data_IF_016780848190
#
_entry.id   IF_016780848190
#
_cell.length_a   1.000
_cell.length_b   1.000
_cell.length_c   1.000
_cell.angle_alpha   90.00
_cell.angle_beta   90.00
_cell.angle_gamma   90.00
#
_symmetry.space_group_name_H-M   'P 1'
#
loop_
_entity.id
_entity.type
_entity.pdbx_description
1 polymer ?
#
# COMPACT_ATOMS: atom_id res chain seq x y z
N UNK A 1 19.20 42.83 -8.47
CA UNK A 1 17.34 42.89 -7.96
C UNK A 1 16.68 41.61 -8.79
N UNK A 2 16.10 40.74 -8.40
CA UNK A 2 14.98 40.11 -8.79
C UNK A 2 14.66 39.06 -7.60
N UNK A 3 13.84 39.58 -6.05
CA UNK A 3 13.30 38.54 -5.57
C UNK A 3 12.13 38.10 -6.56
N UNK A 4 11.67 36.74 -6.79
CA UNK A 4 10.55 36.38 -6.41
C UNK A 4 10.29 34.89 -5.67
N UNK A 5 9.98 34.93 -4.43
CA UNK A 5 9.31 34.12 -3.29
C UNK A 5 7.43 34.19 -4.45
N UNK A 6 7.21 32.94 -5.01
CA UNK A 6 5.50 32.71 -4.61
C UNK A 6 5.01 31.78 -5.22
N UNK A 7 4.48 30.52 -4.76
CA UNK A 7 3.41 30.16 -5.35
C UNK A 7 3.93 28.40 -5.66
N UNK A 8 3.52 27.47 -4.43
CA UNK A 8 3.43 26.32 -4.52
C UNK A 8 2.83 25.80 -2.96
N UNK A 9 1.81 26.72 -2.68
CA UNK A 9 1.25 26.11 -1.47
C UNK A 9 -0.19 25.36 -2.08
N UNK A 10 0.56 23.97 -2.49
CA UNK A 10 -0.52 22.89 -2.67
C UNK A 10 -0.36 22.18 -1.40
N UNK A 11 -0.25 22.54 -0.57
CA UNK A 11 0.06 21.64 0.50
C UNK A 11 -1.96 21.53 0.16
N UNK A 12 -1.36 20.10 -0.20
CA UNK A 12 -3.02 18.78 -0.28
C UNK A 12 -4.27 19.49 0.55
N UNK A 13 -5.00 19.87 -0.45
CA UNK A 13 -6.30 20.54 0.26
C UNK A 13 -6.68 19.84 1.38
N UNK A 14 -7.07 20.76 2.99
CA UNK A 14 -6.87 20.52 3.91
C UNK A 14 -8.89 20.15 3.70
N UNK A 15 -9.00 19.17 3.53
CA UNK A 15 -10.25 18.59 3.17
C UNK A 15 -10.59 17.39 2.84
N UNK A 16 -9.54 15.91 2.00
CA UNK A 16 -9.69 14.71 1.87
C UNK A 16 -8.53 14.48 2.91
N UNK A 17 -8.68 14.56 4.16
CA UNK A 17 -7.92 13.69 5.20
C UNK A 17 -7.38 12.48 4.54
N UNK A 18 -5.76 12.05 4.88
CA UNK A 18 -5.58 11.11 4.44
C UNK A 18 -6.13 9.85 4.49
N UNK A 19 -6.61 9.37 5.71
CA UNK A 19 -7.93 8.65 6.00
C UNK A 19 -8.77 8.61 4.79
N UNK A 20 -9.32 9.53 3.85
CA UNK A 20 -10.13 9.48 2.90
C UNK A 20 -9.84 8.48 1.68
N UNK A 21 -8.80 9.25 1.34
CA UNK A 21 -7.43 8.96 0.23
C UNK A 21 -7.12 7.45 0.25
N UNK A 22 -6.60 7.11 1.70
CA UNK A 22 -6.73 5.58 2.41
C UNK A 22 -7.53 4.76 2.04
N UNK A 23 -9.21 5.06 2.21
CA UNK A 23 -10.59 4.42 2.39
C UNK A 23 -10.55 3.95 0.98
N UNK A 24 -10.41 5.10 0.07
CA UNK A 24 -10.99 4.94 -1.54
C UNK A 24 -10.13 4.02 -2.01
N UNK A 25 -8.38 4.47 -1.18
CA UNK A 25 -7.70 3.63 -2.30
C UNK A 25 -7.53 1.97 -1.80
N UNK A 26 -8.07 1.72 -0.26
CA UNK A 26 -8.10 0.06 0.60
C UNK A 26 -9.33 -0.40 0.04
N UNK A 27 -10.42 0.42 -0.17
CA UNK A 27 -11.83 -0.21 -1.20
C UNK A 27 -11.88 -0.20 -2.58
N UNK A 28 -11.22 0.22 -3.60
CA UNK A 28 -10.63 -0.08 -4.81
C UNK A 28 -9.76 -1.28 -4.46
N UNK A 29 -8.80 -1.27 -4.07
CA UNK A 29 -7.64 -2.38 -3.71
C UNK A 29 -8.57 -3.69 -2.85
N UNK A 30 -8.87 -3.60 -2.27
CA UNK A 30 -10.14 -4.37 -2.26
C UNK A 30 -10.96 -5.14 -3.35
N UNK A 31 -11.31 -3.89 -4.07
CA UNK A 31 -11.83 -4.93 -4.97
C UNK A 31 -10.68 -5.94 -6.17
N UNK A 32 -9.92 -5.10 -6.42
CA UNK A 32 -8.54 -5.74 -7.19
C UNK A 32 -8.22 -6.94 -6.41
N UNK A 33 -8.21 -7.09 -5.06
CA UNK A 33 -7.98 -8.17 -4.52
C UNK A 33 -8.97 -9.43 -4.22
N UNK A 34 -10.26 -8.81 -3.88
CA UNK A 34 -11.51 -9.73 -3.99
C UNK A 34 -10.89 -10.87 -5.82
N UNK A 35 -11.01 -9.75 -6.62
CA UNK A 35 -10.26 -10.60 -8.36
C UNK A 35 -9.49 -11.57 -8.35
N UNK A 36 -8.89 -11.74 -7.12
CA UNK A 36 -8.38 -12.87 -7.25
C UNK A 36 -6.69 -13.03 -8.38
N UNK A 37 -6.78 -11.86 -9.37
CA UNK A 37 -5.84 -11.96 -10.39
C UNK A 37 -4.62 -11.44 -10.02
N UNK A 38 -3.29 -12.09 -10.02
CA UNK A 38 -1.96 -11.40 -10.04
C UNK A 38 -1.79 -9.84 -10.39
N UNK A 39 -1.34 -9.38 -9.62
CA UNK A 39 -0.90 -8.16 -9.86
C UNK A 39 0.57 -8.16 -10.39
N UNK A 40 0.68 -6.62 -11.12
CA UNK A 40 2.12 -6.01 -11.58
C UNK A 40 3.34 -5.97 -10.64
N UNK A 41 4.15 -6.76 -10.53
CA UNK A 41 5.21 -6.53 -9.51
C UNK A 41 5.76 -4.97 -8.72
N UNK A 42 5.57 -4.24 -10.06
CA UNK A 42 5.40 -2.69 -9.30
C UNK A 42 4.57 -2.00 -9.09
N UNK A 43 3.05 -2.85 -9.08
CA UNK A 43 2.03 -2.65 -8.65
C UNK A 43 2.02 -3.13 -6.95
N UNK A 44 2.92 -4.12 -6.94
CA UNK A 44 2.75 -4.74 -5.76
C UNK A 44 3.77 -4.02 -4.39
N UNK A 45 4.71 -2.83 -4.98
CA UNK A 45 5.32 -2.42 -4.53
C UNK A 45 4.45 -1.00 -3.58
N UNK A 46 3.71 -0.67 -4.21
CA UNK A 46 2.89 0.10 -3.71
C UNK A 46 1.30 -0.33 -2.93
N UNK A 47 1.04 -1.32 -3.57
CA UNK A 47 0.29 -2.17 -2.20
C UNK A 47 0.40 -2.51 -1.18
N UNK A 48 1.64 -2.85 -0.74
CA UNK A 48 2.21 -3.11 0.42
C UNK A 48 1.90 -2.48 1.71
N UNK A 49 2.04 -0.94 1.43
CA UNK A 49 1.71 0.24 2.14
C UNK A 49 0.15 0.21 2.37
N UNK A 50 -0.74 0.20 2.08
CA UNK A 50 -2.11 0.26 2.01
C UNK A 50 -2.70 -0.90 2.67
N UNK A 51 -1.98 -2.56 2.34
CA UNK A 51 -1.97 -3.40 3.26
C UNK A 51 -1.41 -3.59 4.80
N UNK A 52 -0.47 -2.51 4.77
CA UNK A 52 -0.34 -2.43 6.28
C UNK A 52 -1.41 -1.69 7.14
N UNK A 53 -1.56 -0.41 6.03
CA UNK A 53 -2.70 0.08 6.87
C UNK A 53 -4.50 -0.04 6.88
N UNK A 54 -4.70 -0.93 5.98
CA UNK A 54 -6.10 -1.60 5.50
C UNK A 54 -6.63 -2.25 7.17
N UNK A 55 -7.76 -2.90 7.89
CA UNK A 55 -8.37 -3.32 8.48
C UNK A 55 -7.93 -5.07 8.38
N UNK A 56 -7.77 -5.83 9.19
CA UNK A 56 -7.88 -6.82 9.33
C UNK A 56 -6.46 -7.81 7.84
N UNK A 57 -7.13 -8.75 7.45
CA UNK A 57 -6.30 -9.54 6.72
C UNK A 57 -6.53 -8.68 5.23
N UNK A 58 -5.26 -8.67 4.11
CA UNK A 58 -5.21 -8.68 2.84
C UNK A 58 -4.23 -9.70 2.45
N UNK A 59 -4.70 -10.15 1.27
CA UNK A 59 -4.44 -10.99 -0.02
C UNK A 59 -3.92 -10.69 -1.00
N UNK A 60 -2.32 -10.64 -1.62
CA UNK A 60 -2.40 -10.15 -2.64
C UNK A 60 -1.45 -11.35 -3.51
N UNK A 61 -1.72 -11.17 -4.81
CA UNK A 61 -0.77 -12.46 -5.79
C UNK A 61 -0.15 -11.28 -6.60
N UNK A 62 1.44 -11.82 -6.99
CA UNK A 62 2.14 -11.29 -8.48
C UNK A 62 2.84 -12.16 -8.87
N UNK A 63 3.51 -11.57 -9.63
CA UNK A 63 4.59 -12.71 -10.61
C UNK A 63 6.01 -12.70 -9.94
N UNK A 64 6.27 -11.46 -8.99
CA UNK A 64 7.51 -11.71 -8.46
C UNK A 64 7.75 -10.79 -7.30
N UNK A 65 8.54 -11.33 -5.86
CA UNK A 65 8.39 -10.03 -4.69
C UNK A 65 9.75 -9.08 -6.01
N UNK A 66 9.91 -7.71 -5.98
CA UNK A 66 10.84 -7.12 -6.16
C UNK A 66 11.99 -6.75 -4.99
N UNK A 67 13.13 -6.03 -4.89
CA UNK A 67 13.66 -5.60 -3.85
C UNK A 67 12.85 -4.30 -3.13
N UNK A 68 11.67 -3.27 -3.85
CA UNK A 68 11.13 -2.28 -3.51
C UNK A 68 10.09 -3.06 -2.93
N UNK A 69 9.29 -3.79 -2.86
CA UNK A 69 7.95 -4.64 -1.82
C UNK A 69 8.89 -5.08 -0.98
N UNK A 70 10.05 -5.96 -0.69
CA UNK A 70 10.87 -6.33 0.64
C UNK A 70 11.07 -5.00 1.47
N UNK A 71 11.86 -4.25 1.13
CA UNK A 71 12.00 -3.05 1.75
C UNK A 71 10.55 -2.35 1.97
N UNK A 72 9.73 -2.16 1.16
CA UNK A 72 8.08 -1.95 1.61
C UNK A 72 7.44 -2.59 2.72
N UNK A 73 7.55 -3.79 2.62
CA UNK A 73 7.36 -4.89 3.73
C UNK A 73 7.98 -4.71 5.32
N UNK A 74 9.08 -4.54 5.06
CA UNK A 74 10.35 -4.44 6.38
C UNK A 74 9.96 -3.21 6.59
N UNK A 75 9.88 -1.93 6.01
CA UNK A 75 9.62 -0.66 6.59
C UNK A 75 8.02 -0.41 7.22
N UNK A 76 6.82 -1.40 6.44
CA UNK A 76 6.09 -1.21 7.32
C UNK A 76 5.80 -2.15 8.71
N UNK A 77 6.54 -2.76 8.76
CA UNK A 77 6.47 -4.09 10.06
C UNK A 77 7.25 -3.13 10.83
N UNK A 78 8.40 -2.41 10.67
CA UNK A 78 8.74 -1.60 11.71
C UNK A 78 8.23 0.06 12.01
N UNK A 79 7.68 0.79 11.17
CA UNK A 79 6.81 1.48 11.43
C UNK A 79 5.59 1.62 12.12
N UNK A 80 4.87 0.70 11.33
CA UNK A 80 3.44 0.32 11.81
C UNK A 80 3.14 -0.73 12.93
N UNK A 81 3.52 -1.73 13.02
CA UNK A 81 3.55 -3.34 13.40
C UNK A 81 2.94 -4.03 12.53
N UNK A 82 2.37 -3.36 11.40
CA UNK A 82 1.21 -5.01 10.23
C UNK A 82 2.26 -6.20 10.29
N UNK A 83 1.42 -7.11 10.45
CA UNK A 83 2.22 -8.49 10.26
C UNK A 83 2.32 -8.82 8.50
N UNK A 84 2.80 -9.58 7.93
CA UNK A 84 3.04 -9.62 6.67
C UNK A 84 3.69 -11.09 6.76
N UNK A 85 3.00 -12.18 5.53
CA UNK A 85 3.80 -13.20 5.15
C UNK A 85 3.65 -13.36 3.85
N UNK A 86 5.07 -13.72 3.32
CA UNK A 86 5.36 -13.73 1.92
C UNK A 86 5.82 -15.46 1.18
N UNK A 87 5.11 -16.08 0.80
CA UNK A 87 5.03 -16.93 -0.51
C UNK A 87 5.25 -17.73 -1.51
N UNK A 88 5.86 -18.48 -1.69
CA UNK A 88 5.66 -19.09 -3.57
C UNK A 88 4.75 -19.88 -3.69
N UNK A 89 3.68 -19.77 -4.66
CA UNK A 89 2.74 -20.62 -4.91
C UNK A 89 2.61 -20.27 -6.57
N UNK A 90 2.60 -22.07 -7.03
CA UNK A 90 2.00 -21.91 -8.35
C UNK A 90 3.14 -20.98 -9.50
N UNK A 91 4.01 -20.93 -9.05
CA UNK A 91 5.01 -20.10 -10.01
C UNK A 91 4.99 -18.33 -9.82
N UNK A 92 4.66 -18.02 -9.02
CA UNK A 92 3.25 -16.59 -8.21
C UNK A 92 4.27 -16.47 -7.10
N UNK A 93 4.29 -14.85 -6.20
CA UNK A 93 4.36 -14.25 -5.09
C UNK A 93 3.02 -14.33 -4.50
N UNK A 94 2.48 -14.85 -3.24
CA UNK A 94 1.65 -14.71 -2.40
C UNK A 94 1.91 -13.60 -1.68
N UNK A 95 1.89 -12.22 -1.03
CA UNK A 95 2.02 -11.94 0.03
C UNK A 95 0.36 -11.29 0.79
N UNK A 96 0.69 -11.93 2.25
CA UNK A 96 -0.34 -11.70 3.33
C UNK A 96 0.14 -10.48 4.14
N UNK A 97 -0.76 -9.92 4.67
CA UNK A 97 -0.40 -8.61 5.52
C UNK A 97 -1.63 -8.64 6.71
N UNK A 98 -1.72 -8.82 7.95
CA UNK A 98 -2.60 -8.37 8.82
C UNK A 98 -2.28 -7.27 9.45
N UNK A 99 -3.14 -6.09 8.81
CA UNK A 99 -3.22 -4.75 8.73
C UNK A 99 -2.98 -4.12 9.78
N UNK A 100 -2.72 -2.94 10.31
CA UNK A 100 -3.16 -2.70 11.83
C UNK A 100 -4.72 -1.28 11.94
N UNK A 101 -5.87 -1.18 10.59
CA UNK A 101 -6.75 -0.67 10.54
C UNK A 101 -6.53 0.86 10.94
N UNK A 102 -6.06 1.74 10.43
CA UNK A 102 -5.62 2.81 10.69
C UNK A 102 -6.92 3.65 9.94
N UNK A 103 -7.75 4.43 10.84
CA UNK A 103 -8.39 5.53 10.83
C UNK A 103 -9.85 4.55 11.16
N UNK A 104 -10.19 3.00 11.68
CA UNK A 104 -11.07 3.01 11.98
C UNK A 104 -11.60 2.20 13.44
#
# INVERSE_FOLDING_TARGET
SEESIVGGDALGERGKRAEVVGREAAEKLAATLRAGAPVDPHALDNLIIYMALAKGRSVVRAAKLTSHAETAIWLCRHITGAHFEVEKEDGLVRVEAEGIGYGS
#
